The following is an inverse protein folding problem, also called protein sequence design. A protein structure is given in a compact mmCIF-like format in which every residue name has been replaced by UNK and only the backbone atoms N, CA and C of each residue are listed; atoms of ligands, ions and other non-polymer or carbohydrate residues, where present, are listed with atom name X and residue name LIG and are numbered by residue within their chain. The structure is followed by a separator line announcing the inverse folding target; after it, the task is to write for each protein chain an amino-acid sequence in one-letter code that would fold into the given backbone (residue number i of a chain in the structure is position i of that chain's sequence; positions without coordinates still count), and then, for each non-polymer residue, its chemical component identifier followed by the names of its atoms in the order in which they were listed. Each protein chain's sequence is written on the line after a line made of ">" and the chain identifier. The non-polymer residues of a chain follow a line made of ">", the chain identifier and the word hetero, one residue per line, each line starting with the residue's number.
data_IF_435088819116
#
_entry.id   IF_435088819116
#
_cell.length_a   1.000
_cell.length_b   1.000
_cell.length_c   1.000
_cell.angle_alpha   90.00
_cell.angle_beta   90.00
_cell.angle_gamma   90.00
#
_symmetry.space_group_name_H-M   'P 1'
#
loop_
_entity.id
_entity.type
_entity.pdbx_description
1 polymer ?
#
# COMPACT_ATOMS: atom_id res chain seq x y z
N UNK A 1 -9.89 22.61 12.36
CA UNK A 1 -8.22 23.04 13.06
C UNK A 1 -7.45 21.65 11.93
N UNK A 2 -6.61 21.52 11.45
CA UNK A 2 -5.91 20.76 10.79
C UNK A 2 -5.60 19.63 12.02
N UNK A 3 -5.42 18.49 11.20
CA UNK A 3 -4.55 16.95 12.04
C UNK A 3 -2.96 17.52 12.09
N UNK A 4 -2.07 16.95 12.81
CA UNK A 4 -1.42 17.05 12.90
C UNK A 4 -0.17 15.58 12.65
N UNK A 5 0.56 15.26 12.41
CA UNK A 5 1.45 13.73 12.15
C UNK A 5 1.18 12.79 12.97
N UNK A 6 0.77 13.50 14.49
CA UNK A 6 0.95 12.11 15.63
C UNK A 6 -0.71 11.83 15.81
N UNK A 7 -1.45 12.70 14.57
CA UNK A 7 -2.97 12.58 14.96
C UNK A 7 -3.02 11.61 13.54
N UNK A 8 -2.14 11.56 12.92
CA UNK A 8 -2.72 10.90 10.86
C UNK A 8 -2.51 9.08 11.77
N UNK A 9 -2.91 8.03 11.07
CA UNK A 9 -2.45 6.87 10.60
C UNK A 9 -2.54 6.56 9.29
N UNK A 10 -1.65 6.75 8.86
CA UNK A 10 -1.49 6.24 7.05
C UNK A 10 -0.52 4.57 7.17
N UNK A 11 -1.43 3.74 6.47
CA UNK A 11 -1.29 2.35 6.40
C UNK A 11 -1.15 2.26 4.35
N UNK A 12 0.00 1.14 4.61
CA UNK A 12 0.05 0.71 3.56
C UNK A 12 -1.45 0.13 2.33
N UNK A 13 -1.49 0.18 1.24
CA UNK A 13 -3.15 0.02 0.88
C UNK A 13 -4.44 1.24 0.65
N UNK A 14 -3.61 2.18 1.38
CA UNK A 14 -4.69 3.44 1.79
C UNK A 14 -4.45 3.84 0.15
N UNK A 15 -5.89 3.74 -0.56
CA UNK A 15 -6.17 4.46 -2.51
C UNK A 15 -5.55 6.09 -2.32
N UNK A 16 -5.41 6.28 -1.75
CA UNK A 16 -5.34 8.09 -1.76
C UNK A 16 -3.57 8.30 -1.51
N UNK A 17 -2.69 7.14 -1.50
CA UNK A 17 -1.68 7.17 -1.07
C UNK A 17 -1.06 7.13 -2.74
N UNK A 18 0.04 8.23 -2.92
CA UNK A 18 0.85 7.58 -4.30
C UNK A 18 2.07 7.02 -4.12
N UNK A 19 1.57 6.32 -5.30
CA UNK A 19 2.42 4.70 -5.52
C UNK A 19 3.70 5.02 -5.46
N UNK A 20 4.19 6.68 -5.80
CA UNK A 20 5.82 6.75 -5.48
C UNK A 20 5.52 7.30 -4.21
N UNK A 21 4.97 7.18 -3.40
CA UNK A 21 5.77 6.59 -1.78
C UNK A 21 6.01 5.68 -1.77
N UNK A 22 5.09 4.30 -1.92
CA UNK A 22 5.44 3.47 -1.91
C UNK A 22 6.73 3.08 -2.64
N UNK A 23 6.83 3.38 -3.79
CA UNK A 23 8.26 2.78 -4.63
C UNK A 23 9.35 3.27 -3.39
N UNK A 24 9.14 4.72 -2.93
CA UNK A 24 10.80 5.12 -2.20
C UNK A 24 10.75 3.98 -1.39
N UNK A 25 9.46 3.99 -0.59
CA UNK A 25 9.62 3.14 0.57
C UNK A 25 10.04 2.07 0.22
N UNK A 26 9.45 1.03 -0.63
CA UNK A 26 9.89 0.17 -1.28
C UNK A 26 11.66 0.14 -1.75
N UNK A 27 12.44 0.81 -2.09
CA UNK A 27 13.53 0.74 -2.43
C UNK A 27 14.24 1.27 -1.58
N UNK A 28 13.87 1.77 -0.56
CA UNK A 28 14.55 2.41 0.53
C UNK A 28 15.07 1.21 1.72
N UNK A 29 13.63 0.55 1.71
CA UNK A 29 13.63 -0.67 2.99
C UNK A 29 14.35 -1.75 2.18
N UNK A 30 13.73 -1.91 0.95
CA UNK A 30 14.52 -3.86 0.62
C UNK A 30 15.65 -3.37 0.08
N UNK A 31 16.12 -2.34 -0.88
CA UNK A 31 17.49 -1.83 -1.06
C UNK A 31 17.80 -2.89 -2.05
N UNK A 32 17.23 -2.88 -3.10
CA UNK A 32 17.40 -3.84 -4.18
C UNK A 32 18.82 -4.01 -4.90
N UNK A 33 19.25 -4.55 -5.29
CA UNK A 33 20.60 -4.78 -6.27
C UNK A 33 20.37 -3.75 -7.22
N UNK A 34 21.62 -3.10 -7.36
CA UNK A 34 22.21 -1.45 -8.22
C UNK A 34 21.06 -1.83 -9.33
N UNK A 35 21.24 -2.44 -10.41
CA UNK A 35 20.42 -2.75 -11.44
C UNK A 35 19.49 -2.77 -11.34
N UNK A 36 18.85 -3.55 -10.19
CA UNK A 36 17.22 -2.84 -10.45
C UNK A 36 16.95 -1.89 -10.47
N UNK A 37 17.60 -1.00 -9.04
CA UNK A 37 17.15 0.02 -8.53
C UNK A 37 17.55 1.84 -9.87
N UNK A 38 18.57 0.99 -10.42
CA UNK A 38 18.95 2.32 -11.67
C UNK A 38 18.22 1.97 -12.98
N UNK A 39 17.93 0.91 -12.94
CA UNK A 39 17.05 0.71 -14.37
C UNK A 39 15.15 0.46 -13.92
N UNK A 40 14.85 0.68 -12.47
CA UNK A 40 13.77 0.58 -12.20
C UNK A 40 12.46 0.02 -12.65
N UNK A 41 13.44 -1.49 -12.56
CA UNK A 41 12.51 -2.41 -13.38
C UNK A 41 11.59 -3.14 -12.16
N UNK A 42 11.34 -2.91 -11.03
CA UNK A 42 10.50 -3.36 -9.79
C UNK A 42 9.84 -1.85 -9.65
N UNK A 43 8.58 -2.22 -9.98
CA UNK A 43 7.66 -0.86 -9.82
C UNK A 43 6.37 -1.12 -9.36
N UNK A 44 6.51 0.13 -8.47
CA UNK A 44 4.81 0.01 -7.73
C UNK A 44 3.35 0.22 -8.55
N UNK A 45 2.51 0.14 -8.81
CA UNK A 45 1.33 0.56 -9.73
C UNK A 45 -0.04 0.74 -9.04
N UNK A 46 -0.80 1.07 -9.10
CA UNK A 46 -2.35 1.39 -8.51
C UNK A 46 -3.02 1.55 -9.74
N UNK A 47 -3.95 0.95 -9.89
CA UNK A 47 -5.56 1.03 -10.76
C UNK A 47 -6.45 1.57 -9.87
N UNK A 48 -7.14 2.54 -10.53
CA UNK A 48 -7.98 3.27 -9.85
C UNK A 48 -9.13 2.16 -10.53
N UNK A 49 -9.28 1.65 -11.86
CA UNK A 49 -10.32 1.07 -11.98
C UNK A 49 -10.48 -0.52 -11.34
N UNK A 50 -9.64 -0.85 -10.77
CA UNK A 50 -9.80 -2.22 -10.25
C UNK A 50 -9.31 -1.72 -9.04
N UNK A 51 -9.24 -0.89 -8.53
CA UNK A 51 -9.00 -0.34 -6.98
C UNK A 51 -7.51 -1.97 -6.67
N UNK A 52 -6.59 -1.95 -7.37
CA UNK A 52 -5.85 -3.09 -7.20
C UNK A 52 -4.09 -2.44 -7.27
N UNK A 53 -3.59 -3.09 -6.62
CA UNK A 53 -1.82 -2.67 -6.34
C UNK A 53 -1.56 -3.44 -6.74
N UNK A 54 -0.44 -3.64 -7.66
CA UNK A 54 0.63 -4.11 -8.63
C UNK A 54 2.37 -3.96 -8.29
N UNK A 55 2.92 -4.93 -7.89
CA UNK A 55 4.49 -5.14 -8.40
C UNK A 55 4.94 -5.39 -9.35
N UNK A 56 5.42 -4.57 -10.10
CA UNK A 56 5.64 -5.55 -11.83
C UNK A 56 7.43 -6.40 -11.19
N UNK A 57 7.70 -7.49 -11.78
CA UNK A 57 9.09 -8.06 -11.43
C UNK A 57 9.26 -8.25 -10.74
N UNK A 58 8.48 -9.10 -9.56
CA UNK A 58 9.04 -9.50 -8.24
C UNK A 58 10.06 -10.18 -8.27
N UNK A 59 10.26 -11.04 -8.65
CA UNK A 59 11.26 -11.89 -8.70
C UNK A 59 12.47 -11.45 -9.08
N UNK A 60 12.62 -10.27 -10.05
CA UNK A 60 13.55 -9.57 -10.53
C UNK A 60 15.32 -9.73 -9.76
N UNK A 61 14.92 -9.44 -8.51
CA UNK A 61 15.97 -9.35 -7.25
C UNK A 61 17.03 -11.07 -6.86
N UNK A 62 16.20 -12.06 -7.31
CA UNK A 62 16.81 -13.04 -7.44
C UNK A 62 16.72 -14.00 -5.62
N UNK A 63 16.53 -15.27 -6.13
CA UNK A 63 16.55 -15.88 -5.00
C UNK A 63 17.74 -15.90 -3.66
N UNK A 64 18.86 -15.39 -4.18
CA UNK A 64 20.09 -15.24 -3.13
C UNK A 64 19.45 -13.79 -2.40
N UNK A 65 18.87 -12.73 -3.26
CA UNK A 65 18.94 -11.63 -2.49
C UNK A 65 18.25 -11.66 -0.80
N UNK A 66 19.60 -11.44 0.03
CA UNK A 66 18.65 -11.58 1.61
C UNK A 66 18.09 -10.99 2.02
N UNK A 67 17.52 -9.27 1.47
CA UNK A 67 16.82 -8.58 1.84
C UNK A 67 15.53 -8.88 1.65
N UNK A 68 15.40 -9.28 0.47
CA UNK A 68 13.87 -9.48 -0.07
C UNK A 68 13.00 -10.68 0.35
N UNK A 69 14.40 -11.80 0.33
CA UNK A 69 13.81 -13.42 0.70
C UNK A 69 14.12 -13.85 2.00
N UNK A 70 14.87 -12.71 2.94
CA UNK A 70 15.47 -13.12 4.56
C UNK A 70 14.50 -12.56 5.66
N UNK A 71 15.19 -11.13 4.90
CA UNK A 71 15.04 -10.11 6.18
C UNK A 71 13.18 -8.92 6.00
N UNK A 72 13.24 -9.12 4.87
CA UNK A 72 11.42 -8.94 4.31
C UNK A 72 10.45 -9.84 3.79
N UNK A 73 10.96 -10.48 3.99
CA UNK A 73 10.28 -12.13 3.27
C UNK A 73 10.84 -13.16 3.57
N UNK A 74 10.44 -14.08 2.99
CA UNK A 74 10.55 -16.12 2.69
C UNK A 74 11.10 -16.28 1.67
N UNK A 75 11.82 -17.20 1.44
CA UNK A 75 11.90 -18.22 0.25
C UNK A 75 10.38 -18.26 -0.75
N UNK A 76 9.38 -18.47 -0.06
CA UNK A 76 8.28 -19.09 -0.44
C UNK A 76 7.87 -17.54 -1.16
N UNK A 77 8.00 -16.87 -0.16
CA UNK A 77 7.04 -15.39 -0.43
C UNK A 77 8.01 -14.26 -0.75
N UNK A 78 8.27 -13.68 -1.39
CA UNK A 78 9.73 -12.70 -1.12
C UNK A 78 9.35 -11.20 -0.56
N UNK A 79 9.63 -10.07 -0.32
CA UNK A 79 9.68 -8.85 0.48
C UNK A 79 8.56 -8.48 -0.56
N UNK A 80 8.81 -8.67 -2.01
CA UNK A 80 7.78 -7.64 -3.19
C UNK A 80 6.34 -8.34 -3.49
N UNK A 81 6.33 -9.59 -3.31
CA UNK A 81 5.04 -10.67 -2.93
C UNK A 81 4.10 -10.12 -1.73
N UNK A 82 4.84 -9.97 -0.62
CA UNK A 82 4.61 -9.67 0.45
C UNK A 82 3.89 -8.01 0.67
N UNK A 83 4.94 -7.59 0.26
CA UNK A 83 4.18 -6.39 0.09
C UNK A 83 3.13 -5.61 -0.79
N UNK A 84 2.49 -6.67 -2.13
CA UNK A 84 1.83 -6.27 -2.98
C UNK A 84 0.51 -7.34 -2.14
N UNK A 85 0.38 -7.96 -1.42
CA UNK A 85 -0.49 -8.67 -0.63
C UNK A 85 -0.90 -7.71 0.27
N UNK A 86 -0.04 -7.09 0.90
CA UNK A 86 -0.47 -6.03 1.97
C UNK A 86 -0.67 -4.69 1.33
N UNK A 87 -0.52 -4.19 0.03
CA UNK A 87 -1.19 -3.04 -0.12
C UNK A 87 -2.66 -3.25 -0.81
N UNK A 88 -2.84 -4.76 -0.93
CA UNK A 88 -4.55 -4.85 -1.92
C UNK A 88 -5.03 -5.90 -0.34
N UNK A 89 -4.54 -5.21 1.25
CA UNK A 89 -5.29 -5.64 1.98
C UNK A 89 -5.14 -7.16 2.27
N UNK A 90 -4.85 -8.23 1.87
CA UNK A 90 -4.38 -9.47 1.69
C UNK A 90 -3.54 -10.16 2.88
N UNK A 91 -3.94 -11.09 3.55
CA UNK A 91 -3.15 -11.55 4.40
C UNK A 91 -2.28 -12.43 3.39
N UNK A 92 -0.84 -13.06 3.84
CA UNK A 92 -0.17 -14.09 2.76
C UNK A 92 -0.36 -15.15 3.13
N UNK A 93 -0.64 -15.50 2.24
CA UNK A 93 -0.67 -16.94 2.94
C UNK A 93 0.45 -17.76 1.62
N UNK A 94 0.52 -19.58 1.98
CA UNK A 94 1.37 -20.37 1.10
C UNK A 94 0.95 -21.67 1.33
N UNK A 95 0.97 -21.72 0.19
CA UNK A 95 0.27 -23.30 -0.21
C UNK A 95 1.30 -23.95 -0.96
N UNK A 96 0.87 -25.22 -0.56
CA UNK A 96 1.57 -26.67 -0.94
C UNK A 96 0.94 -27.39 -2.16
N UNK A 97 1.33 -27.75 -2.75
CA UNK A 97 0.48 -28.52 -3.86
C UNK A 97 0.82 -29.97 -3.49
N UNK A 98 -0.03 -31.05 -3.31
CA UNK A 98 0.17 -32.19 -3.30
C UNK A 98 -0.79 -33.13 -4.12
N UNK A 99 -0.46 -34.18 -4.12
CA UNK A 99 -1.35 -35.15 -5.23
C UNK A 99 -1.60 -36.28 -4.43
N UNK A 100 -3.08 -36.48 -4.74
CA UNK A 100 -3.89 -37.43 -3.70
C UNK A 100 -4.92 -38.05 -4.60
N UNK A 101 -4.83 -39.41 -4.99
CA UNK A 101 -5.91 -39.84 -5.62
C UNK A 101 -5.16 -39.21 -6.99
N UNK A 102 -4.16 -39.24 -7.60
CA UNK A 102 -3.82 -39.16 -8.70
C UNK A 102 -4.64 -37.43 -9.83
N UNK A 103 -4.85 -36.59 -8.26
CA UNK A 103 -5.25 -35.48 -8.27
C UNK A 103 -4.43 -34.44 -7.31
N UNK A 104 -3.98 -33.22 -7.99
CA UNK A 104 -3.31 -32.47 -7.71
C UNK A 104 -4.51 -31.47 -6.40
N UNK A 105 -3.90 -31.28 -5.08
CA UNK A 105 -5.31 -30.77 -4.35
C UNK A 105 -4.11 -29.18 -3.68
N UNK A 106 -4.05 -28.56 -2.92
CA UNK A 106 -3.61 -27.16 -2.74
C UNK A 106 -4.36 -27.39 -1.59
N UNK A 107 -3.06 -27.17 -0.12
CA UNK A 107 -3.30 -27.49 1.29
C UNK A 107 -2.58 -26.06 1.64
N UNK A 108 -2.64 -25.73 2.70
CA UNK A 108 -2.15 -24.65 3.59
C UNK A 108 -0.72 -25.17 4.16
N UNK A 109 0.36 -24.33 3.50
CA UNK A 109 1.46 -24.28 4.92
C UNK A 109 1.37 -23.58 6.09
N UNK A 110 0.95 -23.93 7.02
CA UNK A 110 0.20 -23.31 8.14
C UNK A 110 2.21 -22.74 8.63
N UNK A 111 3.13 -23.61 8.66
CA UNK A 111 4.67 -22.74 9.17
C UNK A 111 5.01 -21.76 8.34
N UNK A 112 5.01 -21.97 6.70
CA UNK A 112 5.06 -20.89 6.16
C UNK A 112 4.86 -19.85 5.49
N UNK A 113 3.16 -19.65 6.33
CA UNK A 113 2.07 -18.71 6.29
C UNK A 113 2.69 -18.00 7.72
N UNK A 114 2.88 -18.89 8.60
CA UNK A 114 2.60 -17.58 9.87
C UNK A 114 3.76 -16.81 9.63
N UNK A 115 5.21 -17.53 8.84
CA UNK A 115 6.58 -17.11 8.95
C UNK A 115 6.30 -15.71 7.54
N UNK A 116 5.60 -16.50 6.62
CA UNK A 116 5.24 -14.94 5.54
C UNK A 116 4.45 -13.83 6.12
N UNK A 117 3.69 -14.12 7.12
CA UNK A 117 2.52 -12.95 8.02
C UNK A 117 3.48 -12.11 8.82
N UNK A 118 4.73 -13.08 9.90
CA UNK A 118 5.65 -12.55 10.08
C UNK A 118 6.33 -11.23 9.59
N UNK A 119 6.85 -11.37 8.22
CA UNK A 119 7.62 -10.63 8.13
C UNK A 119 6.50 -9.30 7.11
N UNK A 120 5.37 -9.69 6.92
CA UNK A 120 4.37 -8.96 6.52
C UNK A 120 4.03 -7.58 7.82
N UNK A 121 3.69 -8.06 8.83
CA UNK A 121 4.18 -7.35 10.00
C UNK A 121 4.60 -6.69 10.36
N UNK A 122 6.50 -6.67 9.48
CA UNK A 122 7.69 -6.32 9.75
C UNK A 122 7.44 -5.20 8.70
N UNK A 123 6.81 -5.40 7.78
CA UNK A 123 6.82 -4.76 6.55
C UNK A 123 5.87 -3.10 7.16
N UNK A 124 4.42 -3.46 7.33
CA UNK A 124 4.25 -2.86 8.14
C UNK A 124 4.23 -1.73 8.88
N UNK A 125 5.17 -2.74 10.16
CA UNK A 125 5.88 -1.93 11.14
C UNK A 125 7.06 -0.98 10.89
N UNK A 126 7.48 -1.19 9.68
CA UNK A 126 8.97 -0.56 8.98
C UNK A 126 8.51 0.42 8.28
N UNK A 127 7.26 0.59 7.50
CA UNK A 127 6.59 1.60 6.92
C UNK A 127 5.95 2.64 8.43
N UNK A 128 5.26 2.14 8.77
CA UNK A 128 4.91 3.07 10.12
C UNK A 128 5.62 4.08 10.50
N UNK A 129 6.97 3.87 10.96
CA UNK A 129 8.26 4.71 11.21
C UNK A 129 8.54 5.54 10.00
N UNK A 130 8.85 4.78 8.84
CA UNK A 130 9.65 5.46 7.85
C UNK A 130 8.67 6.52 7.13
N UNK A 131 7.75 6.48 7.03
CA UNK A 131 6.65 6.97 6.84
C UNK A 131 6.47 8.85 7.10
N UNK A 132 6.67 9.01 8.32
CA UNK A 132 7.06 10.67 9.02
C UNK A 132 8.56 10.69 9.44
N UNK A 133 9.85 10.11 8.64
CA UNK A 133 11.01 10.41 8.85
C UNK A 133 11.16 11.18 8.39
N UNK A 134 11.24 11.35 7.16
CA UNK A 134 11.47 12.62 6.17
C UNK A 134 10.39 13.68 6.16
N UNK A 135 10.77 14.94 6.73
CA UNK A 135 9.84 16.36 6.78
C UNK A 135 9.29 16.33 5.98
N UNK A 136 9.89 16.51 4.55
CA UNK A 136 8.69 17.28 3.41
C UNK A 136 7.96 15.82 3.00
N UNK A 137 8.66 14.65 3.33
CA UNK A 137 7.29 13.72 2.65
C UNK A 137 6.38 13.81 4.15
N UNK A 138 6.59 14.28 5.72
CA UNK A 138 6.02 14.32 6.06
C UNK A 138 4.62 15.03 5.99
N UNK A 139 4.98 16.59 5.57
CA UNK A 139 4.59 17.63 5.98
C UNK A 139 3.38 17.67 4.48
N UNK A 140 3.66 16.89 3.05
CA UNK A 140 2.95 16.59 1.94
C UNK A 140 1.99 15.60 2.37
N UNK A 141 1.90 14.60 3.04
CA UNK A 141 1.12 13.56 3.52
C UNK A 141 0.44 14.23 4.45
N UNK A 142 0.68 15.01 5.25
CA UNK A 142 -0.01 15.76 6.77
C UNK A 142 -1.53 16.90 5.68
N UNK A 143 -0.50 17.38 4.81
CA UNK A 143 -1.11 18.11 3.67
C UNK A 143 -2.44 17.59 3.29
N UNK A 144 -1.77 16.62 2.37
CA UNK A 144 -2.80 15.59 1.44
C UNK A 144 -4.38 15.19 2.26
N UNK A 145 -3.70 14.87 3.69
CA UNK A 145 -4.41 13.83 4.81
C UNK A 145 -5.72 14.84 4.94
N UNK A 146 -4.93 16.51 5.43
CA UNK A 146 -6.06 17.07 5.68
C UNK A 146 -7.18 17.53 4.67
N UNK A 147 -6.56 17.65 3.44
CA UNK A 147 -7.01 18.52 2.21
C UNK A 147 -8.65 17.43 1.80
N UNK A 148 -7.95 15.87 1.92
CA UNK A 148 -9.20 14.91 1.73
C UNK A 148 -9.85 14.35 2.70
N UNK A 149 -9.77 14.60 4.07
CA UNK A 149 -10.91 14.31 5.26
C UNK A 149 -11.15 15.02 6.17
N UNK A 150 -10.23 16.13 6.21
CA UNK A 150 -10.38 16.91 7.25
C UNK A 150 -10.85 18.42 6.68
N UNK A 151 -11.27 18.49 5.10
CA UNK A 151 -11.26 20.02 4.93
C UNK A 151 -13.43 19.91 4.93
N UNK A 152 -13.44 18.82 5.00
CA UNK A 152 -14.90 18.12 4.62
C UNK A 152 -15.69 18.85 5.65
N UNK A 153 -15.35 19.83 6.98
CA UNK A 153 -15.75 20.36 7.60
C UNK A 153 -16.90 21.49 6.69
N UNK A 154 -17.80 21.78 7.22
CA UNK A 154 -18.58 22.24 6.61
C UNK A 154 -18.00 23.69 6.07
N UNK A 155 -17.58 23.99 5.46
CA UNK A 155 -16.83 24.79 5.23
C UNK A 155 -18.15 25.55 4.83
N UNK A 156 -19.14 25.72 4.61
CA UNK A 156 -19.77 25.90 4.33
C UNK A 156 -20.12 25.75 3.33
N UNK A 157 -19.82 25.74 3.46
CA UNK A 157 -21.09 25.44 2.72
C UNK A 157 -21.41 25.66 2.22
N UNK A 158 -21.78 25.84 2.33
CA UNK A 158 -22.86 25.81 1.75
C UNK A 158 -23.25 26.02 1.34
N UNK A 159 -22.95 25.83 0.96
CA UNK A 159 -23.76 24.35 0.12
C UNK A 159 -24.31 25.21 -1.05
N UNK A 160 -24.37 26.43 -0.84
CA UNK A 160 -24.98 26.68 -1.62
C UNK A 160 -24.01 27.28 -2.76
N UNK A 161 -23.32 27.42 -2.52
CA UNK A 161 -22.54 27.68 -3.38
C UNK A 161 -21.48 26.52 -4.24
N UNK A 162 -21.39 25.89 -4.11
CA UNK A 162 -21.12 24.88 -3.99
C UNK A 162 -21.23 24.15 -4.89
N UNK A 163 -21.52 24.07 -5.58
CA UNK A 163 -21.75 23.33 -6.39
C UNK A 163 -21.44 23.09 -6.85
N UNK A 164 -20.79 22.76 -7.06
CA UNK A 164 -20.23 21.65 -7.14
C UNK A 164 -19.37 21.61 -8.00
N UNK A 165 -19.47 21.56 -8.73
CA UNK A 165 -19.53 21.79 -9.56
C UNK A 165 -19.28 19.96 -9.22
N UNK A 166 -19.11 20.02 -9.58
CA UNK A 166 -18.31 19.08 -10.08
C UNK A 166 -18.90 17.88 -9.64
N UNK A 167 -20.14 18.07 -9.47
CA UNK A 167 -20.54 17.63 -8.97
C UNK A 167 -22.30 17.64 -9.09
N UNK A 168 -22.61 17.62 -9.45
CA UNK A 168 -23.37 18.39 -9.77
C UNK A 168 -23.97 18.04 -9.11
N UNK A 169 -24.21 19.39 -9.23
CA UNK A 169 -24.98 19.45 -8.45
C UNK A 169 -26.20 18.57 -8.69
N UNK A 170 -26.54 18.48 -8.61
CA UNK A 170 -27.34 18.31 -8.25
C UNK A 170 -27.31 17.67 -7.89
N UNK A 171 -26.95 17.63 -7.73
CA UNK A 171 -26.79 16.92 -7.73
C UNK A 171 -26.70 17.09 -6.42
N UNK A 172 -27.10 17.53 -6.33
CA UNK A 172 -26.81 17.84 -5.24
C UNK A 172 -26.88 17.37 -4.28
N UNK A 173 -26.19 17.18 -4.37
CA UNK A 173 -26.27 16.48 -3.96
C UNK A 173 -27.06 16.20 -3.01
N UNK A 174 -27.27 15.94 -3.05
CA UNK A 174 -27.34 16.31 -2.21
C UNK A 174 -26.88 16.78 -1.48
N UNK A 175 -26.95 17.11 -1.44
CA UNK A 175 -26.17 17.58 -0.58
C UNK A 175 -25.33 17.24 0.34
N UNK A 176 -25.53 16.69 0.74
CA UNK A 176 -24.63 15.71 1.32
C UNK A 176 -23.96 15.21 -0.09
N UNK A 177 -24.11 15.22 -0.72
CA UNK A 177 -23.57 14.52 -1.59
C UNK A 177 -22.56 15.63 -1.53
N UNK A 178 -22.69 16.29 -1.85
CA UNK A 178 -22.05 17.04 -2.23
C UNK A 178 -21.42 17.48 -1.22
N UNK A 179 -21.36 17.42 -0.30
CA UNK A 179 -20.85 17.57 0.40
C UNK A 179 -20.34 16.68 1.09
N UNK A 180 -20.89 15.74 0.54
CA UNK A 180 -20.34 14.63 1.43
C UNK A 180 -19.06 14.44 0.89
#
# INVERSE_FOLDING_TARGET
>A
KDLEASEIDIRLGATWLNPAIVQQFMMETFQPPYRIRYNNLIQVRYSPFTSEWRIGNKSAAGMYDIMSTETYGTHRANAYKILEDTLNLRDCRIYDTIEEDGKERRVLNQKETMLAQQKQQAIKDTFAGWVWQDPQRRNLLVKQYNELFNSTRPREYDGSHIHFVGMNPEINLQEHQRNA
#
